data_IF_036184573455
#
_entry.id   IF_036184573455
#
_cell.length_a   1.000
_cell.length_b   1.000
_cell.length_c   1.000
_cell.angle_alpha   90.00
_cell.angle_beta   90.00
_cell.angle_gamma   90.00
#
_symmetry.space_group_name_H-M   'P 1'
#
loop_
_entity.id
_entity.type
_entity.pdbx_description
1 polymer ?
#
# COMPACT_ATOMS: atom_id res chain seq x y z
N UNK A 1 -0.92 1.10 -15.65
CA UNK A 1 -0.50 0.11 -15.12
C UNK A 1 -0.63 0.08 -13.78
N UNK A 2 -1.38 -0.94 -12.70
CA UNK A 2 -1.96 -1.07 -11.60
C UNK A 2 -0.14 -1.46 -11.04
N UNK A 3 0.12 -0.18 -10.06
CA UNK A 3 1.38 -0.89 -8.73
C UNK A 3 0.65 -1.09 -7.61
N UNK A 4 0.85 -2.07 -6.67
CA UNK A 4 0.95 -2.59 -5.47
C UNK A 4 1.90 -2.87 -4.46
N UNK A 5 2.11 -1.78 -3.73
CA UNK A 5 3.39 -1.73 -2.51
C UNK A 5 3.68 -3.01 -1.80
N UNK A 6 4.18 -3.68 -1.69
CA UNK A 6 4.45 -4.42 -0.95
C UNK A 6 4.93 -3.99 0.53
N UNK A 7 4.31 -4.12 1.76
CA UNK A 7 4.78 -3.56 3.08
C UNK A 7 4.86 -4.72 3.71
N UNK A 8 5.72 -4.07 5.19
CA UNK A 8 5.65 -5.52 6.23
C UNK A 8 6.73 -4.86 7.15
N UNK A 9 6.97 -5.16 8.32
CA UNK A 9 7.90 -5.18 8.95
C UNK A 9 8.80 -5.89 9.14
N UNK A 10 10.17 -5.63 9.58
CA UNK A 10 11.56 -6.01 8.97
C UNK A 10 11.03 -7.72 9.27
N UNK A 11 12.28 -8.68 8.59
CA UNK A 11 12.19 -10.06 8.95
C UNK A 11 11.02 -10.80 8.88
N UNK A 12 9.83 -10.24 7.86
CA UNK A 12 8.52 -10.97 7.80
C UNK A 12 8.36 -11.56 6.42
N UNK A 13 9.37 -11.85 5.78
CA UNK A 13 9.41 -12.10 4.28
C UNK A 13 9.74 -11.55 3.07
N UNK A 14 9.29 -10.43 3.35
CA UNK A 14 8.84 -9.35 2.19
C UNK A 14 9.53 -9.25 1.01
N UNK A 15 10.91 -9.16 1.19
CA UNK A 15 11.81 -9.32 -0.09
C UNK A 15 11.62 -10.69 -1.07
N UNK A 16 11.09 -11.91 0.20
CA UNK A 16 11.57 -13.42 -0.60
C UNK A 16 9.95 -13.41 -1.34
N UNK A 17 8.76 -12.72 -0.49
CA UNK A 17 7.55 -12.87 -1.38
C UNK A 17 7.66 -11.55 -3.23
N UNK A 18 8.82 -10.98 -3.14
CA UNK A 18 8.90 -10.01 -4.11
C UNK A 18 9.75 -10.28 -4.82
N UNK A 19 10.76 -11.39 -4.74
CA UNK A 19 11.83 -12.33 -5.19
C UNK A 19 10.65 -13.57 -6.08
N UNK A 20 9.90 -14.04 -5.59
CA UNK A 20 8.86 -15.05 -5.72
C UNK A 20 8.10 -14.52 -6.78
N UNK A 21 7.60 -13.58 -6.63
CA UNK A 21 6.88 -13.00 -7.42
C UNK A 21 7.25 -12.74 -8.89
N UNK A 22 8.30 -12.15 -8.79
CA UNK A 22 9.10 -11.49 -9.78
C UNK A 22 9.83 -12.25 -10.85
N UNK A 23 10.34 -13.40 -10.09
CA UNK A 23 11.13 -14.67 -10.81
C UNK A 23 10.08 -15.36 -11.82
N UNK A 24 8.88 -15.18 -11.44
CA UNK A 24 8.22 -16.12 -11.84
C UNK A 24 7.42 -16.36 -13.47
N UNK A 25 8.44 -15.21 -14.04
CA UNK A 25 8.34 -15.25 -15.56
C UNK A 25 9.23 -14.24 -15.97
N UNK A 26 10.57 -14.17 -16.76
CA UNK A 26 10.91 -13.58 -17.43
C UNK A 26 10.29 -11.87 -17.40
N UNK A 27 10.49 -11.01 -16.07
CA UNK A 27 10.60 -9.49 -15.64
C UNK A 27 11.81 -9.36 -16.36
N UNK A 28 11.69 -8.44 -17.76
CA UNK A 28 12.82 -7.79 -18.19
C UNK A 28 13.22 -6.72 -17.64
N UNK A 29 14.01 -6.77 -16.73
CA UNK A 29 14.54 -5.63 -15.47
C UNK A 29 15.48 -4.89 -16.88
N UNK A 30 14.40 -3.27 -17.58
CA UNK A 30 14.65 -2.43 -17.92
C UNK A 30 15.61 -1.99 -16.74
N UNK A 31 16.72 -1.67 -16.81
CA UNK A 31 17.26 -1.14 -15.73
C UNK A 31 17.41 0.61 -16.40
N UNK A 32 16.80 1.16 -15.36
CA UNK A 32 16.63 2.79 -15.98
C UNK A 32 17.76 3.10 -14.52
N UNK A 33 19.00 3.27 -15.51
CA UNK A 33 19.87 4.38 -14.61
C UNK A 33 19.56 5.50 -14.43
N UNK A 34 19.29 6.17 -13.09
CA UNK A 34 19.81 7.19 -12.38
C UNK A 34 19.21 7.58 -10.60
N UNK A 35 20.19 7.05 -9.54
CA UNK A 35 19.99 8.28 -8.97
C UNK A 35 19.28 7.93 -7.29
N UNK A 36 19.64 7.16 -6.23
CA UNK A 36 19.75 7.34 -5.27
C UNK A 36 18.39 6.54 -4.50
N UNK A 37 18.71 5.57 -4.18
CA UNK A 37 17.59 4.73 -3.25
C UNK A 37 15.77 4.27 -4.03
N UNK A 38 15.65 4.28 -4.86
CA UNK A 38 14.19 4.01 -5.53
C UNK A 38 14.20 2.70 -5.02
N UNK A 39 12.48 2.18 -4.88
CA UNK A 39 12.47 1.12 -4.12
C UNK A 39 12.55 -0.08 -5.16
N UNK A 40 12.43 -1.45 -4.92
CA UNK A 40 13.01 -2.33 -5.62
C UNK A 40 11.37 -2.73 -7.04
N UNK A 41 11.49 -2.47 -8.11
CA UNK A 41 10.20 -2.48 -9.17
C UNK A 41 9.77 -3.65 -9.50
N UNK A 42 9.65 -4.34 -9.75
CA UNK A 42 9.22 -5.68 -10.60
C UNK A 42 8.03 -6.21 -11.06
N UNK A 43 8.11 -5.86 -13.04
CA UNK A 43 6.39 -6.58 -13.70
C UNK A 43 6.49 -8.05 -13.34
N UNK A 44 5.16 -8.44 -13.26
CA UNK A 44 4.68 -9.53 -13.27
C UNK A 44 3.33 -9.42 -13.83
N UNK A 45 3.03 -10.74 -15.10
CA UNK A 45 2.21 -11.07 -15.57
C UNK A 45 0.82 -11.41 -14.77
N UNK A 46 0.15 -10.99 -14.73
CA UNK A 46 -1.24 -11.60 -14.67
C UNK A 46 -1.54 -13.11 -15.46
N UNK A 47 -1.80 -13.97 -14.70
CA UNK A 47 -2.03 -15.42 -14.70
C UNK A 47 -3.37 -15.90 -15.66
N UNK A 48 -4.01 -15.94 -16.27
CA UNK A 48 -5.13 -16.24 -16.95
C UNK A 48 -5.51 -16.82 -17.84
N UNK A 49 -6.24 -18.01 -17.96
CA UNK A 49 -6.07 -19.67 -18.14
C UNK A 49 -7.02 -19.46 -19.45
N UNK A 50 -7.83 -17.86 -19.35
CA UNK A 50 -8.86 -17.53 -20.54
C UNK A 50 -7.69 -17.33 -21.70
N UNK A 51 -6.96 -16.60 -21.70
CA UNK A 51 -5.94 -16.47 -22.80
C UNK A 51 -5.70 -17.54 -24.14
N UNK A 52 -5.12 -18.55 -23.92
CA UNK A 52 -4.49 -19.71 -24.57
C UNK A 52 -6.49 -20.11 -25.17
N UNK A 53 -7.49 -20.69 -24.71
CA UNK A 53 -8.30 -20.75 -25.39
C UNK A 53 -8.87 -19.53 -26.25
N UNK A 54 -8.70 -18.06 -26.15
CA UNK A 54 -8.93 -17.07 -27.32
C UNK A 54 -8.19 -17.14 -28.37
N UNK A 55 -6.60 -17.07 -28.00
CA UNK A 55 -5.61 -17.10 -28.57
C UNK A 55 -5.81 -18.42 -29.96
N UNK A 56 -6.55 -19.29 -29.23
CA UNK A 56 -7.06 -20.58 -30.39
C UNK A 56 -7.85 -20.08 -31.13
N UNK A 57 -9.05 -19.53 -30.95
CA UNK A 57 -10.16 -19.16 -31.60
C UNK A 57 -9.90 -17.78 -32.80
N UNK A 58 -9.08 -17.15 -32.06
CA UNK A 58 -8.44 -15.87 -32.95
C UNK A 58 -7.55 -15.86 -33.68
N UNK A 59 -6.74 -17.26 -33.37
CA UNK A 59 -5.68 -17.99 -34.44
C UNK A 59 -4.62 -16.94 -34.54
N UNK A 60 -3.89 -16.86 -33.24
CA UNK A 60 -2.45 -16.16 -33.04
C UNK A 60 -1.70 -16.75 -32.45
N UNK A 61 -0.40 -16.67 -32.27
CA UNK A 61 -0.09 -17.73 -31.74
C UNK A 61 0.92 -16.30 -30.46
N UNK A 62 0.23 -14.87 -30.56
CA UNK A 62 1.28 -13.64 -29.87
C UNK A 62 0.07 -13.99 -28.52
N UNK A 63 0.50 -13.96 -27.57
CA UNK A 63 -0.34 -13.29 -25.93
C UNK A 63 0.35 -12.50 -25.24
N UNK A 64 -0.29 -11.69 -25.12
CA UNK A 64 0.11 -10.09 -24.45
C UNK A 64 -1.35 -9.93 -23.02
N UNK A 65 -0.15 -10.68 -21.65
CA UNK A 65 -0.90 -10.90 -20.57
C UNK A 65 -1.46 -9.73 -20.12
N UNK A 66 -2.48 -8.82 -19.19
CA UNK A 66 -2.14 -7.88 -18.39
C UNK A 66 -0.93 -8.13 -17.28
N UNK A 67 -0.67 -6.89 -17.10
CA UNK A 67 0.45 -7.28 -15.80
C UNK A 67 0.45 -5.96 -14.74
N UNK A 68 0.60 -6.30 -13.65
CA UNK A 68 0.90 -5.74 -12.47
C UNK A 68 2.45 -5.40 -11.99
N UNK A 69 2.47 -4.15 -11.76
CA UNK A 69 4.13 -3.82 -10.97
C UNK A 69 3.62 -4.01 -9.80
N UNK A 70 4.92 -4.65 -9.37
CA UNK A 70 4.97 -5.17 -7.56
C UNK A 70 6.45 -3.68 -7.38
N UNK A 71 5.88 -3.17 -6.06
CA UNK A 71 7.19 -2.12 -5.90
C UNK A 71 7.56 -3.03 -4.23
N UNK A 72 8.71 -3.09 -3.65
CA UNK A 72 9.17 -3.33 -2.81
C UNK A 72 9.75 -2.34 -1.66
N UNK A 73 8.58 -1.76 -1.17
CA UNK A 73 8.78 -0.85 -0.23
C UNK A 73 9.79 -1.17 0.88
N UNK A 74 10.79 -0.62 1.71
CA UNK A 74 11.47 -0.49 2.61
C UNK A 74 11.01 -1.01 4.18
N UNK A 75 11.28 -1.74 4.58
CA UNK A 75 10.48 -2.51 5.77
C UNK A 75 10.20 -1.28 7.04
N UNK A 76 9.20 -0.50 7.42
CA UNK A 76 8.29 0.48 8.27
C UNK A 76 8.93 0.00 9.63
N UNK A 77 9.75 0.74 10.23
CA UNK A 77 10.03 0.78 11.79
C UNK A 77 9.07 1.77 11.95
N UNK A 78 8.55 1.52 13.46
CA UNK A 78 7.83 2.41 14.88
C UNK A 78 8.63 3.60 14.10
N UNK A 79 7.99 4.61 14.41
CA UNK A 79 8.37 5.75 14.30
C UNK A 79 8.71 6.68 12.80
N UNK A 80 7.80 6.12 12.02
CA UNK A 80 7.96 6.79 10.96
C UNK A 80 7.76 8.03 10.15
N UNK A 81 6.37 8.47 10.99
CA UNK A 81 5.36 9.54 11.22
C UNK A 81 6.30 10.54 11.85
N UNK A 82 7.49 10.46 12.87
CA UNK A 82 7.96 11.41 13.64
C UNK A 82 9.22 12.32 13.03
N UNK A 83 9.37 12.11 12.00
CA UNK A 83 9.97 12.91 11.24
C UNK A 83 12.21 12.44 11.02
N UNK A 84 12.01 11.27 11.35
CA UNK A 84 13.61 11.16 10.83
C UNK A 84 14.09 11.04 9.69
N UNK A 85 13.30 11.44 8.74
CA UNK A 85 13.50 11.19 7.18
C UNK A 85 13.76 9.86 6.39
N UNK A 86 13.63 8.99 7.18
CA UNK A 86 13.31 7.69 6.58
C UNK A 86 11.79 7.24 6.58
N UNK A 87 11.29 7.76 7.56
CA UNK A 87 9.80 7.22 7.26
C UNK A 87 8.59 8.11 6.38
N UNK A 88 9.37 8.86 6.47
CA UNK A 88 8.43 10.15 5.00
C UNK A 88 9.05 9.49 3.83
N UNK A 89 10.18 9.04 3.26
CA UNK A 89 10.29 8.80 2.31
C UNK A 89 9.70 7.35 1.88
N UNK A 90 9.48 6.40 3.22
CA UNK A 90 9.02 5.08 3.10
C UNK A 90 6.75 5.57 2.86
N UNK A 91 6.73 6.50 3.64
CA UNK A 91 5.34 6.81 3.36
C UNK A 91 5.07 7.25 1.82
N UNK A 92 6.32 8.50 1.25
CA UNK A 92 5.93 8.54 -0.19
C UNK A 92 5.84 7.36 -0.92
N UNK A 93 6.76 6.99 -1.15
CA UNK A 93 6.69 5.28 -1.75
C UNK A 93 5.25 4.79 -1.66
N UNK A 94 4.80 4.67 -0.84
CA UNK A 94 3.19 3.87 -0.31
C UNK A 94 2.07 5.21 -0.89
N UNK A 95 2.22 6.50 -0.99
CA UNK A 95 1.23 7.18 -1.63
C UNK A 95 1.41 6.89 -3.14
N UNK A 96 2.81 6.66 -3.43
CA UNK A 96 2.61 6.72 -5.12
C UNK A 96 2.05 4.84 -6.03
N UNK A 97 1.68 4.04 -5.32
CA UNK A 97 0.86 2.48 -5.67
C UNK A 97 -0.01 3.00 -5.33
N UNK A 98 -1.17 2.15 -5.88
CA UNK A 98 -2.57 2.18 -6.17
C UNK A 98 -3.31 0.74 -4.87
N UNK A 99 -2.21 0.32 -4.32
CA UNK A 99 -2.46 -1.09 -3.66
C UNK A 99 -1.82 -1.37 -2.93
N UNK A 100 -1.57 -1.61 -1.47
CA UNK A 100 -1.14 -2.40 -0.67
C UNK A 100 -0.57 -3.76 -0.33
N UNK A 101 0.26 -4.35 -0.51
CA UNK A 101 0.61 -5.89 -0.23
C UNK A 101 0.95 -5.86 1.41
N UNK A 102 0.53 -6.31 2.35
CA UNK A 102 1.05 -6.05 4.27
C UNK A 102 1.48 -7.29 4.43
N UNK A 103 2.68 -8.07 3.94
CA UNK A 103 3.15 -9.54 4.45
C UNK A 103 3.22 -9.14 5.90
N UNK A 104 2.80 -10.09 6.89
CA UNK A 104 2.55 -10.41 8.30
C UNK A 104 3.06 -11.53 8.13
N UNK A 105 4.23 -11.93 9.13
CA UNK A 105 4.89 -13.18 9.76
C UNK A 105 3.72 -13.71 10.67
N UNK A 106 3.35 -14.70 9.98
CA UNK A 106 2.63 -15.78 11.24
C UNK A 106 3.30 -17.61 11.27
N UNK A 107 4.56 -17.50 11.63
CA UNK A 107 5.49 -18.61 11.78
C UNK A 107 6.52 -18.24 12.51
N UNK A 108 6.76 -19.08 13.92
CA UNK A 108 8.03 -18.80 14.30
C UNK A 108 9.08 -19.31 14.27
N UNK A 109 10.32 -18.72 14.33
CA UNK A 109 11.98 -19.22 13.98
C UNK A 109 12.88 -18.86 15.14
N UNK A 110 13.48 -19.57 15.83
CA UNK A 110 14.16 -18.90 16.49
C UNK A 110 15.43 -17.97 15.95
N UNK A 111 16.03 -18.66 14.51
CA UNK A 111 16.70 -17.88 14.02
C UNK A 111 16.32 -16.41 13.33
N UNK A 112 15.07 -16.27 13.30
CA UNK A 112 14.73 -15.07 12.77
C UNK A 112 14.12 -14.04 14.11
N UNK A 113 14.85 -12.88 14.80
CA UNK A 113 14.91 -12.31 15.67
C UNK A 113 13.24 -10.73 14.75
N UNK A 114 12.82 -10.87 15.86
CA UNK A 114 11.08 -10.10 15.64
C UNK A 114 11.35 -8.84 15.94
N UNK A 115 10.89 -7.93 15.46
CA UNK A 115 11.22 -6.10 16.27
C UNK A 115 10.51 -5.95 17.48
N UNK A 116 9.58 -6.72 17.63
CA UNK A 116 8.85 -6.01 18.99
C UNK A 116 9.13 -7.56 20.25
N UNK A 117 10.60 -8.73 19.88
CA UNK A 117 10.71 -9.86 20.85
C UNK A 117 10.10 -10.94 20.18
N UNK A 118 8.44 -10.67 19.97
CA UNK A 118 7.59 -12.09 19.31
C UNK A 118 6.98 -11.37 18.50
N UNK A 119 6.13 -12.70 17.40
CA UNK A 119 5.41 -12.85 16.65
C UNK A 119 3.78 -12.62 16.59
N UNK A 120 3.27 -11.55 16.84
CA UNK A 120 1.71 -11.46 16.93
C UNK A 120 1.26 -11.24 16.05
N UNK A 121 0.78 -11.37 14.65
CA UNK A 121 0.16 -10.91 13.79
C UNK A 121 -0.51 -9.65 13.67
N UNK A 122 -1.70 -10.04 14.91
CA UNK A 122 -2.84 -8.70 14.79
C UNK A 122 -1.81 -7.64 15.26
N UNK A 123 -0.89 -7.59 16.46
CA UNK A 123 -0.13 -6.32 16.50
C UNK A 123 0.75 -6.17 15.69
N UNK A 124 1.18 -6.70 15.00
CA UNK A 124 2.11 -6.06 13.88
C UNK A 124 1.45 -5.50 12.57
N UNK A 125 -0.22 -5.71 12.57
CA UNK A 125 -1.12 -5.47 11.34
C UNK A 125 -1.42 -3.85 11.86
N UNK A 126 -1.41 -3.86 13.21
CA UNK A 126 -1.99 -2.43 13.99
C UNK A 126 -0.66 -1.73 13.58
N UNK A 127 0.35 -1.68 14.56
CA UNK A 127 1.49 -1.16 14.52
C UNK A 127 1.66 -0.21 12.99
N UNK A 128 1.50 -1.10 11.88
CA UNK A 128 2.01 -0.30 10.26
C UNK A 128 0.31 0.42 10.06
N UNK A 129 -0.65 0.10 10.53
CA UNK A 129 -1.70 0.78 10.34
C UNK A 129 -1.76 1.60 11.11
N UNK A 130 -1.28 2.38 12.57
CA UNK A 130 -1.44 3.19 13.32
C UNK A 130 -0.21 4.34 12.91
N UNK A 131 0.81 3.89 12.06
CA UNK A 131 1.61 4.71 11.73
C UNK A 131 0.94 5.20 10.20
N UNK A 132 0.57 4.58 9.29
CA UNK A 132 -0.13 5.21 7.88
C UNK A 132 -1.56 6.27 8.80
N UNK A 133 -2.06 5.60 9.76
CA UNK A 133 -3.68 6.78 10.06
C UNK A 133 -2.63 7.79 10.68
N UNK A 134 -1.52 7.82 11.57
CA UNK A 134 -1.04 9.00 12.19
C UNK A 134 -0.77 10.35 10.92
N UNK A 135 -0.11 9.42 9.53
CA UNK A 135 0.53 10.54 8.85
C UNK A 135 -0.62 11.27 8.07
N UNK A 136 -2.26 9.99 7.81
CA UNK A 136 -3.03 10.28 7.16
C UNK A 136 -3.83 12.06 8.44
N UNK A 137 -4.34 11.77 9.49
CA UNK A 137 -4.42 12.41 10.10
C UNK A 137 -4.03 13.84 10.21
N UNK A 138 -2.13 13.69 10.46
CA UNK A 138 -1.68 15.60 10.26
C UNK A 138 -1.70 15.41 8.38
N UNK A 139 -2.17 15.15 7.68
CA UNK A 139 -2.44 15.50 6.35
C UNK A 139 -3.46 16.32 5.83
N UNK A 140 -4.78 15.52 7.01
CA UNK A 140 -6.07 15.97 7.03
C UNK A 140 -6.11 17.13 7.19
N UNK A 141 -5.74 17.26 8.65
CA UNK A 141 -5.35 18.40 9.93
C UNK A 141 -4.57 19.57 8.59
N UNK A 142 -3.71 19.76 8.17
CA UNK A 142 -2.97 20.30 7.38
C UNK A 142 -3.73 20.92 6.18
N UNK A 143 -4.53 19.89 5.24
CA UNK A 143 -5.34 20.74 3.98
C UNK A 143 -6.28 20.96 4.96
N UNK A 144 -6.97 20.59 6.03
CA UNK A 144 -8.08 21.89 6.52
C UNK A 144 -7.87 22.89 6.97
N UNK A 145 -6.98 23.03 7.52
CA UNK A 145 -6.05 24.58 7.77
C UNK A 145 -6.03 25.69 6.83
N UNK A 146 -4.96 25.15 5.38
CA UNK A 146 -4.89 25.41 4.27
C UNK A 146 -6.04 25.92 3.66
N UNK A 147 -7.28 25.45 3.46
CA UNK A 147 -8.48 25.63 3.07
C UNK A 147 -9.42 26.20 3.77
N UNK A 148 -9.30 26.55 5.11
CA UNK A 148 -9.83 27.31 5.80
C UNK A 148 -10.75 28.69 5.85
N UNK A 149 -9.74 29.24 5.31
CA UNK A 149 -10.00 30.77 4.92
C UNK A 149 -10.87 30.60 3.39
N UNK A 150 -10.88 29.71 2.70
CA UNK A 150 -11.65 29.59 0.98
C UNK A 150 -13.14 29.20 2.04
N UNK A 151 -12.98 28.25 2.82
CA UNK A 151 -13.96 28.05 2.98
C UNK A 151 -15.15 28.86 3.77
N UNK A 152 -14.57 29.90 4.49
CA UNK A 152 -15.15 31.08 5.44
C UNK A 152 -15.60 32.06 4.09
N UNK A 153 -15.02 31.82 2.68
CA UNK A 153 -15.42 32.95 1.53
C UNK A 153 -16.53 32.42 0.89
N UNK A 154 -17.12 30.88 1.31
CA UNK A 154 -17.84 30.23 0.98
C UNK A 154 -17.24 30.09 -0.94
N UNK A 155 -16.12 29.60 -0.76
CA UNK A 155 -15.92 29.19 -2.01
C UNK A 155 -16.52 27.49 -2.24
N UNK A 156 -17.30 27.10 -3.17
CA UNK A 156 -17.87 26.19 -3.29
C UNK A 156 -17.30 24.53 -3.46
N UNK A 157 -16.01 24.80 -3.95
CA UNK A 157 -15.05 23.77 -3.76
C UNK A 157 -14.69 23.41 -3.01
N UNK A 158 -13.56 24.22 -1.93
CA UNK A 158 -13.21 24.39 -0.39
C UNK A 158 -14.32 23.87 0.24
N UNK A 159 -15.48 24.38 0.39
CA UNK A 159 -16.45 23.63 1.46
C UNK A 159 -17.13 22.47 1.08
N UNK A 160 -17.01 21.98 -0.01
CA UNK A 160 -17.18 20.23 -0.27
C UNK A 160 -15.79 19.53 0.05
N UNK A 161 -14.65 19.93 0.03
CA UNK A 161 -13.78 19.74 0.43
C UNK A 161 -13.24 19.48 1.63
N UNK A 162 -13.71 20.55 2.35
CA UNK A 162 -13.55 20.52 4.07
C UNK A 162 -14.83 19.36 4.46
N UNK A 163 -15.93 19.24 4.18
CA UNK A 163 -16.98 18.46 4.68
C UNK A 163 -16.42 16.56 4.52
N UNK A 164 -15.57 16.40 3.37
CA UNK A 164 -15.57 15.13 3.18
C UNK A 164 -14.15 14.98 4.50
N UNK A 165 -13.21 15.81 4.29
CA UNK A 165 -11.97 15.97 5.62
C UNK A 165 -12.08 15.54 6.95
N UNK A 166 -13.75 16.73 7.13
CA UNK A 166 -14.49 16.73 8.73
C UNK A 166 -14.80 15.13 8.77
N UNK A 167 -15.12 13.89 8.13
CA UNK A 167 -15.66 12.82 7.91
C UNK A 167 -14.48 12.22 8.00
N UNK A 168 -13.51 11.85 7.51
CA UNK A 168 -12.01 11.41 8.50
C UNK A 168 -11.40 11.47 9.29
N UNK A 169 -11.52 12.77 9.80
CA UNK A 169 -10.53 13.25 10.83
C UNK A 169 -10.95 12.09 11.98
N UNK A 170 -12.48 12.11 12.49
CA UNK A 170 -12.87 11.25 13.82
C UNK A 170 -12.25 9.55 13.63
N UNK A 171 -12.48 9.48 12.46
CA UNK A 171 -12.33 7.92 12.30
C UNK A 171 -10.83 7.90 12.15
N UNK A 172 -9.93 8.51 11.95
CA UNK A 172 -8.19 8.58 12.11
C UNK A 172 -7.80 8.90 13.30
N UNK A 173 -8.46 9.59 14.14
CA UNK A 173 -8.18 9.78 15.57
C UNK A 173 -8.61 9.24 16.20
N UNK A 174 -9.40 8.13 15.97
CA UNK A 174 -9.80 6.83 16.71
C UNK A 174 -9.23 5.22 16.24
N UNK A 175 -7.75 5.94 15.74
CA UNK A 175 -6.49 5.03 14.89
C UNK A 175 -7.51 3.98 13.63
N UNK A 176 -8.68 4.33 13.11
CA UNK A 176 -9.15 3.58 12.15
C UNK A 176 -8.78 4.56 10.70
N UNK A 177 -8.26 3.36 9.49
CA UNK A 177 -7.99 3.63 8.26
C UNK A 177 -9.18 4.40 7.45
N UNK A 178 -8.82 5.36 6.83
CA UNK A 178 -9.34 5.89 6.22
C UNK A 178 -11.18 5.55 5.21
N UNK A 179 -10.77 4.31 4.83
CA UNK A 179 -11.01 3.31 3.88
C UNK A 179 -12.43 2.84 4.63
N UNK A 180 -12.70 2.74 5.90
CA UNK A 180 -13.57 2.49 6.81
C UNK A 180 -14.78 3.83 6.51
N UNK A 181 -14.42 4.57 6.42
CA UNK A 181 -15.18 6.15 6.45
C UNK A 181 -16.51 5.63 4.80
N UNK A 182 -17.61 5.72 5.43
CA UNK A 182 -18.94 5.82 4.20
C UNK A 182 -18.43 6.88 3.78
N UNK A 183 -18.71 7.12 2.14
CA UNK A 183 -18.62 7.99 1.34
C UNK A 183 -19.88 7.71 0.51
N UNK A 184 -19.89 8.61 0.14
CA UNK A 184 -20.97 9.26 -1.38
C UNK A 184 -19.89 8.98 -2.46
N UNK A 185 -20.95 8.43 -3.87
CA UNK A 185 -19.86 8.43 -5.25
C UNK A 185 -19.35 9.26 -5.86
N UNK A 186 -19.92 10.18 -5.28
CA UNK A 186 -19.23 12.07 -5.81
C UNK A 186 -18.21 12.10 -4.54
N UNK A 187 -18.55 12.19 -3.32
CA UNK A 187 -17.46 12.08 -2.06
C UNK A 187 -16.32 11.18 -2.81
N UNK A 188 -16.44 10.38 -3.20
CA UNK A 188 -15.00 9.58 -3.21
C UNK A 188 -14.13 9.59 -4.60
N UNK A 189 -14.94 10.45 -5.36
CA UNK A 189 -14.24 10.99 -6.66
C UNK A 189 -13.35 12.09 -5.96
N UNK A 190 -13.80 12.85 -4.58
CA UNK A 190 -12.94 14.23 -4.18
C UNK A 190 -11.60 13.78 -3.16
N UNK A 191 -12.39 12.46 -2.71
CA UNK A 191 -11.52 12.10 -1.52
C UNK A 191 -10.16 11.26 -2.05
N UNK A 192 -10.45 10.84 -3.95
CA UNK A 192 -8.79 10.38 -4.21
C UNK A 192 -8.00 11.37 -4.48
N UNK A 193 -8.44 13.11 -4.47
CA UNK A 193 -7.33 14.00 -4.31
C UNK A 193 -6.68 14.55 -3.13
N UNK A 194 -7.01 13.29 -2.29
CA UNK A 194 -6.28 13.68 -0.87
C UNK A 194 -5.31 12.78 -0.53
N UNK A 195 -5.19 11.55 -1.86
CA UNK A 195 -4.01 11.08 -1.63
C UNK A 195 -3.50 10.39 -0.32
N UNK A 196 -4.72 10.14 0.79
CA UNK A 196 -4.79 9.50 1.59
C UNK A 196 -4.39 7.69 1.65
N UNK A 197 -2.99 7.24 2.62
CA UNK A 197 -2.87 6.05 2.76
C UNK A 197 -3.45 5.15 3.03
N UNK A 198 -3.98 5.75 4.03
CA UNK A 198 -5.60 4.46 4.39
C UNK A 198 -7.13 4.31 3.67
N UNK A 199 -6.65 5.08 2.93
CA UNK A 199 -7.98 4.65 2.13
C UNK A 199 -7.51 3.64 0.21
N UNK A 200 -6.73 3.13 0.38
CA UNK A 200 -6.00 1.99 -0.76
C UNK A 200 -6.75 1.03 -0.23
N UNK A 201 -6.71 0.03 -1.38
CA UNK A 201 -7.08 -1.20 -0.66
C UNK A 201 -5.84 -1.72 -0.15
N UNK A 202 -6.27 -2.70 0.72
CA UNK A 202 -5.14 -3.35 1.44
C UNK A 202 -5.32 -4.92 1.39
N UNK A 203 -4.33 -5.88 0.57
CA UNK A 203 -4.45 -7.32 0.84
C UNK A 203 -3.40 -7.38 1.85
N UNK A 204 -3.90 -8.82 2.81
CA UNK A 204 -3.16 -9.53 3.97
C UNK A 204 -2.27 -10.23 3.66
N UNK A 205 -0.73 -10.57 3.27
CA UNK A 205 -0.14 -11.82 3.07
C UNK A 205 0.48 -12.25 4.09
N UNK A 206 -0.31 -12.85 4.45
CA UNK A 206 0.02 -13.86 5.60
C UNK A 206 1.01 -15.15 5.64
N UNK A 207 2.35 -14.73 5.53
CA UNK A 207 3.43 -15.81 5.85
C UNK A 207 3.56 -16.74 6.77
N UNK A 208 3.54 -17.88 6.72
CA UNK A 208 3.54 -19.32 7.16
C UNK A 208 4.23 -19.99 6.71
N UNK A 209 5.13 -21.35 7.51
CA UNK A 209 5.80 -22.32 6.88
C UNK A 209 5.13 -23.22 6.20
N UNK A 210 6.11 -24.15 5.23
CA UNK A 210 5.27 -24.68 4.10
C UNK A 210 4.29 -25.91 4.37
N UNK A 211 4.56 -26.46 5.69
CA UNK A 211 3.58 -27.03 6.70
C UNK A 211 2.16 -26.72 7.10
N UNK A 212 2.28 -25.81 7.17
CA UNK A 212 1.01 -25.27 7.58
C UNK A 212 0.23 -24.25 6.55
N UNK A 213 0.88 -24.34 5.48
CA UNK A 213 -0.08 -23.79 3.85
C UNK A 213 -0.81 -25.05 3.40
N UNK A 214 -1.36 -26.68 4.02
CA UNK A 214 -1.89 -27.41 3.66
C UNK A 214 -2.99 -27.05 4.84
N UNK A 215 -3.94 -26.56 4.15
CA UNK A 215 -5.43 -26.50 4.43
C UNK A 215 -6.49 -27.69 3.50
#
# INVERSE_FOLDING_TARGET
MLKAGIVGLPNVGKSTLFNAVTRTRKAAAANYPFCTIEPNIGIVSVPDSRLEPLARVAKTTTIIPAAIEFVDIAGLVKGASQGEGLGNKFLSHIREVDAVVQVVRCFDDPDIHHVTGSVEPVRDIEIINTELVIADLENVNKRRAKIAKDVKRGDKTAVAEDAILAKFEPALDAGKPALTVPLAPEEKQIAKNFFLLTDKPTLFACNVKENDLAG
#
